data_IF_852820425921
#
_entry.id   IF_852820425921
#
_cell.length_a   1.000
_cell.length_b   1.000
_cell.length_c   1.000
_cell.angle_alpha   90.00
_cell.angle_beta   90.00
_cell.angle_gamma   90.00
#
_symmetry.space_group_name_H-M   'P 1'
#
loop_
_entity.id
_entity.type
_entity.pdbx_description
1 polymer ?
#
# COMPACT_ATOMS: atom_id res chain seq x y z
N UNK A 1 -7.44 -16.39 10.27
CA UNK A 1 -6.86 -15.31 11.20
C UNK A 1 -7.38 -14.16 11.82
N UNK A 2 -8.04 -13.80 13.48
CA UNK A 2 -9.34 -13.06 13.31
C UNK A 2 -8.19 -11.70 13.47
N UNK A 3 -8.37 -9.98 12.56
CA UNK A 3 -7.43 -8.97 12.43
C UNK A 3 -8.13 -8.09 13.45
N UNK A 4 -9.04 -8.79 14.58
CA UNK A 4 -8.84 -8.08 15.90
C UNK A 4 -7.80 -8.02 17.16
N UNK A 5 -7.45 -9.51 16.64
CA UNK A 5 -6.12 -9.99 17.97
C UNK A 5 -4.75 -9.32 17.46
N UNK A 6 -4.71 -9.45 16.81
CA UNK A 6 -3.23 -9.14 15.54
C UNK A 6 -2.92 -7.37 15.67
N UNK A 7 -4.06 -6.98 15.54
CA UNK A 7 -4.46 -5.29 15.50
C UNK A 7 -4.00 -4.93 17.61
N UNK A 8 -4.42 -5.96 18.24
CA UNK A 8 -4.67 -5.64 19.61
C UNK A 8 -3.06 -5.74 20.20
N UNK A 9 -2.15 -7.07 19.92
CA UNK A 9 -1.19 -7.40 19.92
C UNK A 9 -0.07 -6.23 19.62
N UNK A 10 -0.06 -5.55 18.12
CA UNK A 10 0.53 -4.16 17.64
C UNK A 10 0.18 -3.44 18.38
N UNK A 11 -0.87 -2.93 19.54
CA UNK A 11 -1.21 -2.12 20.01
C UNK A 11 -0.50 -1.89 21.15
N UNK A 12 -0.52 -3.37 21.96
CA UNK A 12 0.73 -3.36 23.38
C UNK A 12 2.24 -3.30 23.15
N UNK A 13 2.62 -3.61 21.44
CA UNK A 13 3.44 -3.76 21.42
C UNK A 13 3.90 -1.99 20.66
N UNK A 14 3.38 -1.47 20.18
CA UNK A 14 4.34 -0.07 19.49
C UNK A 14 2.62 0.73 19.01
N UNK A 15 2.35 1.48 20.19
CA UNK A 15 1.22 2.58 20.42
C UNK A 15 1.63 3.45 19.89
N UNK A 16 2.93 4.24 19.36
CA UNK A 16 3.33 5.48 18.87
C UNK A 16 3.53 5.08 17.69
N UNK A 17 4.13 4.27 17.01
CA UNK A 17 4.32 3.74 15.72
C UNK A 17 2.76 3.78 14.87
N UNK A 18 2.02 3.14 15.40
CA UNK A 18 0.34 2.95 15.29
C UNK A 18 -0.03 4.13 15.39
N UNK A 19 -0.13 5.27 16.10
CA UNK A 19 -0.74 6.64 16.19
C UNK A 19 -0.13 7.44 15.07
N UNK A 20 0.92 7.41 14.74
CA UNK A 20 2.19 7.66 13.13
C UNK A 20 1.37 7.47 11.99
N UNK A 21 1.21 6.17 12.08
CA UNK A 21 0.77 4.98 10.94
C UNK A 21 -0.31 5.89 10.39
N UNK A 22 -1.15 5.79 11.59
CA UNK A 22 -2.91 6.63 11.74
C UNK A 22 -2.43 7.62 11.11
N UNK A 23 -2.09 9.03 11.67
CA UNK A 23 -1.63 10.20 11.41
C UNK A 23 -1.30 10.34 9.74
N UNK A 24 -0.49 9.58 9.50
CA UNK A 24 0.27 9.77 7.73
C UNK A 24 -0.67 9.43 7.23
N UNK A 25 -1.81 8.22 7.06
CA UNK A 25 -2.77 7.51 6.62
C UNK A 25 -3.53 8.53 6.24
N UNK A 26 -4.34 9.13 7.52
CA UNK A 26 -4.93 10.73 7.43
C UNK A 26 -4.70 11.51 7.03
N UNK A 27 -3.38 12.25 6.68
CA UNK A 27 -2.84 12.87 5.82
C UNK A 27 -2.81 12.04 4.28
N UNK A 28 -3.21 11.35 3.96
CA UNK A 28 -2.99 11.06 2.40
C UNK A 28 -4.86 10.89 2.24
N UNK A 29 -5.55 12.22 1.84
CA UNK A 29 -6.55 11.77 1.31
C UNK A 29 -7.06 11.06 -0.35
N UNK A 30 -7.42 9.99 0.00
CA UNK A 30 -7.54 9.16 -0.98
C UNK A 30 -8.72 9.48 -1.99
N UNK A 31 -8.04 10.69 -3.12
CA UNK A 31 -9.55 11.10 -3.98
C UNK A 31 -9.78 10.07 -5.29
N UNK A 32 -10.87 9.80 -5.17
CA UNK A 32 -11.16 8.79 -6.22
C UNK A 32 -10.84 9.04 -7.73
N UNK A 33 -9.99 8.84 -8.23
CA UNK A 33 -9.85 9.18 -9.80
C UNK A 33 -10.93 8.49 -10.49
N UNK A 34 -11.04 9.42 -11.70
CA UNK A 34 -11.85 8.69 -12.85
C UNK A 34 -11.40 8.99 -14.41
N UNK A 35 -11.28 8.20 -15.06
CA UNK A 35 -10.67 7.31 -16.44
C UNK A 35 -11.73 7.64 -17.48
N UNK A 36 -11.70 8.67 -18.02
CA UNK A 36 -11.99 8.67 -19.41
C UNK A 36 -12.51 8.01 -20.25
N UNK A 37 -11.87 6.72 -20.25
CA UNK A 37 -12.06 5.65 -21.53
C UNK A 37 -10.73 4.93 -20.88
N UNK A 38 -11.38 3.42 -20.90
CA UNK A 38 -10.09 2.59 -21.34
C UNK A 38 -8.56 2.67 -21.86
N UNK A 39 -7.26 2.31 -21.98
CA UNK A 39 -6.19 2.38 -22.00
C UNK A 39 -5.96 4.33 -21.99
N UNK A 40 -6.68 4.65 -21.09
CA UNK A 40 -6.52 6.27 -20.41
C UNK A 40 -5.38 6.65 -19.24
N UNK A 41 -5.28 5.21 -18.73
CA UNK A 41 -4.64 5.14 -17.55
C UNK A 41 -3.50 4.29 -17.77
N UNK A 42 -2.15 4.03 -17.48
CA UNK A 42 -1.72 3.10 -17.05
C UNK A 42 -0.93 2.72 -15.54
N UNK A 43 -1.06 1.72 -14.33
CA UNK A 43 -0.06 1.49 -13.39
C UNK A 43 0.62 0.85 -13.81
N UNK A 44 2.10 1.13 -13.14
CA UNK A 44 3.36 0.28 -13.06
C UNK A 44 3.57 0.44 -11.73
N UNK A 45 4.26 -0.75 -11.44
CA UNK A 45 4.11 -0.70 -10.20
C UNK A 45 5.62 -1.80 -10.54
N UNK A 46 6.69 -1.43 -9.49
CA UNK A 46 8.38 -2.22 -9.30
C UNK A 46 8.03 -3.21 -8.50
N UNK A 47 8.50 -4.66 -8.45
CA UNK A 47 8.59 -5.86 -7.42
C UNK A 47 9.60 -6.06 -7.57
N UNK A 48 10.42 -5.16 -6.68
CA UNK A 48 12.37 -5.05 -6.41
C UNK A 48 12.45 -6.23 -5.12
N UNK A 49 11.77 -7.66 -4.42
CA UNK A 49 12.08 -8.12 -3.38
C UNK A 49 13.28 -8.95 -3.60
N UNK A 50 13.26 -9.02 -5.02
CA UNK A 50 14.04 -10.16 -5.55
C UNK A 50 15.69 -9.10 -6.31
N UNK A 51 15.84 -8.16 -6.27
CA UNK A 51 16.61 -7.46 -6.68
C UNK A 51 18.26 -8.25 -6.27
N UNK A 52 18.29 -8.72 -4.89
CA UNK A 52 19.57 -9.52 -4.97
C UNK A 52 19.75 -10.39 -5.46
N UNK A 53 18.66 -11.18 -6.45
CA UNK A 53 19.19 -12.54 -6.89
C UNK A 53 19.22 -11.89 -8.56
N UNK A 54 19.25 -10.83 -9.11
CA UNK A 54 19.34 -10.23 -10.05
C UNK A 54 17.82 -9.75 -10.97
N UNK A 55 16.65 -10.43 -10.24
CA UNK A 55 14.96 -10.51 -10.82
C UNK A 55 14.22 -8.93 -10.15
N UNK A 56 13.83 -8.46 -11.34
CA UNK A 56 12.76 -7.18 -10.87
C UNK A 56 11.78 -7.37 -11.54
N UNK A 57 10.32 -7.84 -11.26
CA UNK A 57 9.30 -7.97 -12.15
C UNK A 57 8.84 -6.60 -11.83
N UNK A 58 7.76 -6.12 -12.90
CA UNK A 58 7.17 -5.04 -13.47
C UNK A 58 5.80 -5.64 -14.28
N UNK A 59 5.02 -4.68 -12.97
CA UNK A 59 3.47 -4.89 -13.52
C UNK A 59 2.68 -3.79 -14.21
N UNK A 60 2.19 -3.85 -15.08
CA UNK A 60 0.80 -2.63 -15.49
C UNK A 60 -0.08 -2.94 -15.83
N UNK A 61 -1.03 -2.62 -15.42
CA UNK A 61 -2.30 -2.34 -15.39
C UNK A 61 -3.13 -1.06 -15.72
N UNK A 62 -4.37 -1.00 -16.56
CA UNK A 62 -5.29 -0.20 -16.86
C UNK A 62 -5.79 0.38 -16.06
N UNK A 63 -6.35 1.64 -15.39
CA UNK A 63 -6.64 1.98 -14.41
C UNK A 63 -7.74 3.11 -14.14
#
# INVERSE_FOLDING_TARGET
IQKRRIRDSLNQIDRLGRTLRAQRQAKIERVPYRVPRPNALWHLDGHHKLILWGIVIHGCVDG
#
